data_IF_262862129658
#
_entry.id   IF_262862129658
#
_cell.length_a   1.000
_cell.length_b   1.000
_cell.length_c   1.000
_cell.angle_alpha   90.00
_cell.angle_beta   90.00
_cell.angle_gamma   90.00
#
_symmetry.space_group_name_H-M   'P 1'
#
loop_
_entity.id
_entity.type
_entity.pdbx_description
1 polymer ?
#
# COMPACT_ATOMS: atom_id res chain seq x y z
N UNK A 1 -21.97 49.78 -10.97
CA UNK A 1 -22.83 49.55 -10.24
C UNK A 1 -22.75 50.13 -8.52
N UNK A 2 -23.65 50.76 -8.49
CA UNK A 2 -23.32 51.66 -6.84
C UNK A 2 -23.92 50.38 -5.42
N UNK A 3 -23.24 50.32 -5.17
CA UNK A 3 -23.28 49.47 -3.99
C UNK A 3 -24.06 50.10 -2.54
N UNK A 4 -25.01 49.93 -2.12
CA UNK A 4 -26.16 50.75 -1.12
C UNK A 4 -26.23 49.89 -0.03
N UNK A 5 -25.77 49.87 0.86
CA UNK A 5 -25.65 49.91 1.98
C UNK A 5 -26.68 49.82 2.89
N UNK A 6 -27.35 48.71 3.00
CA UNK A 6 -28.69 48.84 4.29
C UNK A 6 -27.71 48.61 6.04
N UNK A 7 -28.06 49.82 6.53
CA UNK A 7 -27.31 49.55 8.11
C UNK A 7 -28.72 48.93 8.29
N UNK A 8 -28.42 47.66 8.72
CA UNK A 8 -29.05 47.21 9.77
C UNK A 8 -28.81 47.63 11.43
N UNK A 9 -29.28 47.94 12.30
CA UNK A 9 -28.75 48.42 13.56
C UNK A 9 -27.99 47.60 13.86
N UNK A 10 -26.69 47.40 14.58
CA UNK A 10 -25.45 46.73 14.98
C UNK A 10 -25.75 45.97 15.75
N UNK A 11 -26.02 44.45 15.57
CA UNK A 11 -25.17 43.31 16.65
C UNK A 11 -24.50 43.73 17.71
N UNK A 12 -24.92 43.34 18.50
CA UNK A 12 -23.68 43.46 19.65
C UNK A 12 -22.35 43.44 19.32
N UNK A 13 -21.84 42.58 18.37
CA UNK A 13 -20.52 42.54 17.33
C UNK A 13 -20.06 43.52 16.05
N UNK A 14 -21.22 44.07 15.77
CA UNK A 14 -20.92 45.59 15.13
C UNK A 14 -21.07 44.69 13.70
N UNK A 15 -21.33 43.34 13.25
CA UNK A 15 -20.69 43.03 12.00
C UNK A 15 -22.15 43.64 11.10
N UNK A 16 -21.39 44.31 9.63
CA UNK A 16 -22.32 44.70 8.53
C UNK A 16 -22.91 43.51 7.55
N UNK A 17 -24.46 43.36 7.18
CA UNK A 17 -24.36 42.73 5.97
C UNK A 17 -24.64 43.56 5.03
N UNK A 18 -23.59 42.93 3.92
CA UNK A 18 -23.56 43.49 2.62
C UNK A 18 -25.16 42.57 1.78
N UNK A 19 -25.99 43.72 1.52
CA UNK A 19 -26.54 42.82 -0.15
C UNK A 19 -26.32 43.14 -1.15
N UNK A 20 -26.87 42.69 -2.08
CA UNK A 20 -26.26 42.88 -3.66
C UNK A 20 -27.55 43.03 -4.28
N UNK A 21 -27.78 44.36 -4.92
CA UNK A 21 -28.78 44.08 -5.87
C UNK A 21 -29.08 43.72 -6.58
N UNK A 22 -29.90 42.41 -6.88
CA UNK A 22 -29.80 41.80 -8.50
C UNK A 22 -31.45 42.27 -8.96
N UNK A 23 -30.94 43.03 -10.24
CA UNK A 23 -32.57 43.41 -11.10
C UNK A 23 -32.62 41.97 -12.09
N UNK A 24 -33.78 41.88 -11.96
CA UNK A 24 -34.17 40.47 -12.89
C UNK A 24 -34.93 41.39 -13.62
N UNK A 25 -35.06 42.49 -14.39
CA UNK A 25 -35.76 43.08 -15.55
C UNK A 25 -37.01 43.97 -15.40
N UNK A 26 -37.49 43.61 -14.13
CA UNK A 26 -39.00 43.67 -13.48
C UNK A 26 -38.98 44.31 -12.28
N UNK A 27 -37.75 43.71 -11.28
CA UNK A 27 -37.83 44.06 -9.81
C UNK A 27 -36.56 44.16 -9.21
N UNK A 28 -36.06 45.10 -8.83
CA UNK A 28 -34.78 45.21 -7.77
C UNK A 28 -34.81 44.39 -6.69
N UNK A 29 -34.21 42.81 -6.44
CA UNK A 29 -34.42 42.03 -5.59
C UNK A 29 -32.91 42.39 -4.63
N UNK A 30 -32.83 42.20 -3.80
CA UNK A 30 -31.76 42.42 -2.38
C UNK A 30 -32.02 41.17 -1.72
N UNK A 31 -30.94 40.57 -2.20
CA UNK A 31 -30.73 39.19 -1.35
C UNK A 31 -29.05 39.42 -0.72
N UNK A 32 -30.10 38.72 1.08
CA UNK A 32 -28.80 39.08 2.05
C UNK A 32 -27.68 38.26 1.59
N UNK A 33 -26.13 38.21 1.52
CA UNK A 33 -25.06 37.99 1.18
C UNK A 33 -24.39 37.79 2.51
N UNK A 34 -24.16 36.55 3.11
CA UNK A 34 -23.78 36.18 4.38
C UNK A 34 -22.38 36.40 4.06
N UNK A 35 -21.51 37.47 4.18
CA UNK A 35 -19.98 37.49 4.18
C UNK A 35 -19.68 36.59 5.43
N UNK A 36 -19.01 35.40 5.48
CA UNK A 36 -18.26 35.09 6.45
C UNK A 36 -16.72 35.71 6.11
N UNK A 37 -16.71 37.25 6.58
CA UNK A 37 -15.03 37.32 6.74
C UNK A 37 -14.19 36.84 8.12
N UNK A 38 -12.98 36.39 7.57
CA UNK A 38 -12.39 35.83 9.24
C UNK A 38 -12.15 37.03 9.98
N UNK A 39 -11.96 37.49 11.25
CA UNK A 39 -12.20 38.36 11.48
C UNK A 39 -10.59 39.21 11.37
N UNK A 40 -9.73 38.81 10.58
CA UNK A 40 -8.86 39.37 10.26
C UNK A 40 -8.58 40.51 9.09
N UNK A 41 -9.12 40.11 7.96
CA UNK A 41 -8.88 40.26 6.57
C UNK A 41 -10.30 40.65 6.16
N UNK A 42 -10.80 41.94 6.30
CA UNK A 42 -12.23 42.50 5.36
C UNK A 42 -12.04 41.68 3.93
N UNK A 43 -10.54 41.61 3.14
CA UNK A 43 -10.86 41.46 1.60
C UNK A 43 -10.94 40.28 1.11
N UNK A 44 -10.95 39.08 2.14
CA UNK A 44 -11.16 37.31 2.05
C UNK A 44 -12.89 37.58 1.94
N UNK A 45 -13.40 37.14 0.73
CA UNK A 45 -15.03 36.94 0.25
C UNK A 45 -14.80 35.58 0.05
N UNK A 46 -16.30 35.13 0.63
CA UNK A 46 -16.17 33.92 0.30
C UNK A 46 -17.31 34.15 -1.47
N UNK A 47 -16.56 33.50 -2.48
CA UNK A 47 -17.21 33.53 -3.99
C UNK A 47 -18.16 32.31 -3.68
N UNK A 48 -19.32 32.74 -4.77
CA UNK A 48 -20.47 32.02 -4.74
C UNK A 48 -20.36 31.68 -6.67
N UNK A 49 -20.64 30.28 -7.11
CA UNK A 49 -21.36 30.29 -8.21
C UNK A 49 -22.23 30.65 -8.65
N UNK A 50 -22.69 30.91 -10.06
CA UNK A 50 -23.99 31.09 -10.55
C UNK A 50 -25.16 30.35 -10.14
N UNK A 51 -25.09 29.45 -9.71
CA UNK A 51 -25.59 28.19 -8.76
C UNK A 51 -26.11 28.89 -7.23
N UNK A 52 -25.20 29.44 -6.82
CA UNK A 52 -25.87 29.42 -5.19
C UNK A 52 -24.68 28.90 -4.76
N UNK A 53 -23.79 28.28 -5.55
CA UNK A 53 -23.10 27.38 -4.14
C UNK A 53 -21.30 27.97 -3.36
N UNK A 54 -21.60 28.36 -2.31
CA UNK A 54 -20.58 28.89 -1.88
C UNK A 54 -18.92 27.80 -1.89
N UNK A 55 -17.86 28.40 -2.60
CA UNK A 55 -16.71 27.82 -2.80
C UNK A 55 -15.85 28.16 -1.05
N UNK A 56 -16.27 27.32 -0.58
CA UNK A 56 -15.05 27.39 0.72
C UNK A 56 -14.02 26.54 0.22
N UNK A 57 -12.91 27.78 0.42
CA UNK A 57 -11.24 27.26 0.49
C UNK A 57 -10.96 27.21 1.66
N UNK A 58 -10.27 25.91 2.06
CA UNK A 58 -9.77 26.01 3.53
C UNK A 58 -8.41 26.34 3.36
N UNK A 59 -8.17 27.08 4.44
CA UNK A 59 -6.68 27.03 4.15
C UNK A 59 -5.84 26.60 4.68
N UNK A 60 -4.43 26.53 5.04
CA UNK A 60 -3.14 25.78 5.31
C UNK A 60 -4.03 24.95 6.47
N UNK A 61 -3.57 23.65 6.86
CA UNK A 61 -4.71 22.56 7.94
C UNK A 61 -5.76 21.59 7.33
N UNK A 62 -6.47 22.68 6.01
CA UNK A 62 -8.18 22.15 6.32
C UNK A 62 -7.69 21.00 5.79
N UNK A 63 -9.26 20.10 5.71
CA UNK A 63 -9.59 18.75 5.39
C UNK A 63 -8.30 18.28 4.17
N UNK A 64 -8.07 17.11 4.15
CA UNK A 64 -7.28 16.60 2.73
C UNK A 64 -8.73 15.54 1.81
N UNK A 65 -8.65 16.37 0.97
CA UNK A 65 -10.03 15.72 -0.24
C UNK A 65 -8.51 14.13 -0.66
N UNK A 66 -9.79 13.24 -0.76
CA UNK A 66 -9.42 12.17 -1.30
C UNK A 66 -9.54 12.46 -2.98
N UNK A 67 -9.32 10.56 -3.31
CA UNK A 67 -8.75 11.05 -4.83
C UNK A 67 -10.39 10.95 -5.87
N UNK A 68 -11.70 10.54 -4.65
CA UNK A 68 -13.16 10.89 -5.13
C UNK A 68 -13.70 11.99 -5.11
N UNK A 69 -12.91 13.41 -4.22
CA UNK A 69 -13.32 14.73 -3.79
C UNK A 69 -13.82 14.93 -2.13
N UNK A 70 -13.85 13.39 -1.82
CA UNK A 70 -14.33 13.45 -0.57
C UNK A 70 -13.68 14.15 0.52
N UNK A 71 -13.75 14.65 1.64
CA UNK A 71 -13.77 15.33 2.49
C UNK A 71 -13.06 14.24 3.31
N UNK A 72 -11.95 13.99 3.94
CA UNK A 72 -11.47 13.10 4.85
C UNK A 72 -11.73 13.47 5.91
N UNK A 73 -12.75 12.74 6.86
CA UNK A 73 -13.17 13.18 8.28
C UNK A 73 -12.67 12.01 9.27
N UNK A 74 -12.13 11.23 8.79
CA UNK A 74 -11.66 10.02 9.95
C UNK A 74 -10.12 9.69 9.41
N UNK A 75 -9.51 9.29 9.94
CA UNK A 75 -7.79 9.05 10.15
C UNK A 75 -8.22 7.93 8.61
N UNK A 76 -7.00 7.90 7.73
CA UNK A 76 -7.34 7.06 6.69
C UNK A 76 -6.44 5.78 7.35
N UNK A 77 -7.49 4.16 7.61
CA UNK A 77 -6.78 3.23 7.32
C UNK A 77 -5.37 2.39 6.87
N UNK A 78 -4.77 2.11 7.98
CA UNK A 78 -3.71 1.85 7.72
C UNK A 78 -3.48 0.57 6.94
N UNK A 79 -2.67 0.18 5.97
CA UNK A 79 -2.75 -0.75 5.27
C UNK A 79 -1.48 -1.74 5.35
N UNK A 80 -0.24 -0.91 4.93
CA UNK A 80 0.97 -1.02 5.28
C UNK A 80 2.00 -0.34 5.75
N UNK A 81 2.83 -1.02 6.52
CA UNK A 81 4.20 -0.10 6.60
C UNK A 81 5.54 -0.33 6.89
N UNK A 82 6.34 0.66 5.79
CA UNK A 82 7.96 0.09 5.44
C UNK A 82 8.39 1.02 6.64
N UNK A 83 9.46 0.22 7.25
CA UNK A 83 10.53 0.44 7.90
C UNK A 83 12.01 0.79 7.59
N UNK A 84 12.12 1.38 5.95
CA UNK A 84 13.64 0.88 5.88
C UNK A 84 14.54 1.41 6.74
N UNK A 85 14.25 2.13 7.67
CA UNK A 85 15.03 2.63 9.11
C UNK A 85 15.99 1.47 9.95
N UNK A 86 14.92 0.48 9.62
CA UNK A 86 15.06 -0.69 10.84
C UNK A 86 15.95 -2.19 9.82
N UNK A 87 16.63 -1.52 8.77
CA UNK A 87 17.40 -2.69 7.53
C UNK A 87 16.55 -2.90 6.48
N UNK A 88 17.30 -3.58 5.60
CA UNK A 88 16.22 -4.20 4.40
C UNK A 88 15.50 -5.14 5.35
N UNK A 89 13.79 -4.72 4.23
CA UNK A 89 12.90 -5.39 4.98
C UNK A 89 12.49 -6.82 4.26
N UNK A 90 13.94 -7.44 4.31
CA UNK A 90 13.55 -8.88 4.35
C UNK A 90 12.58 -9.99 5.91
N UNK A 91 11.95 -11.18 5.07
CA UNK A 91 11.38 -11.13 3.91
C UNK A 91 10.37 -10.15 3.16
N UNK A 92 9.98 -9.10 3.65
CA UNK A 92 8.92 -8.40 3.04
C UNK A 92 9.04 -8.25 1.62
N UNK A 93 10.38 -8.11 1.35
CA UNK A 93 10.42 -7.07 -0.23
C UNK A 93 11.27 -8.32 -1.11
N UNK A 94 10.91 -8.90 -1.88
CA UNK A 94 11.71 -9.49 -3.04
C UNK A 94 12.68 -8.28 -3.97
N UNK A 95 13.77 -8.85 -4.11
CA UNK A 95 14.73 -8.65 -4.89
C UNK A 95 15.04 -9.32 -6.20
N UNK A 96 15.04 -8.39 -7.17
CA UNK A 96 15.39 -9.12 -8.31
C UNK A 96 16.82 -8.24 -9.14
N UNK A 97 18.05 -8.81 -9.10
CA UNK A 97 19.21 -8.38 -9.22
C UNK A 97 19.85 -8.63 -10.64
N UNK A 98 20.38 -7.78 -11.64
CA UNK A 98 21.15 -7.93 -12.39
C UNK A 98 21.95 -7.18 -12.74
N UNK A 99 23.70 -7.70 -12.86
CA UNK A 99 24.68 -7.15 -12.80
C UNK A 99 25.11 -6.87 -11.48
N UNK A 100 25.96 -6.10 -11.13
CA UNK A 100 26.39 -5.78 -9.50
C UNK A 100 25.04 -4.74 -8.74
N UNK A 101 24.08 -4.65 -8.92
CA UNK A 101 22.84 -3.48 -8.74
C UNK A 101 22.61 -4.79 -7.14
N UNK A 102 22.71 -3.94 -5.87
CA UNK A 102 22.03 -3.96 -4.52
C UNK A 102 20.98 -3.38 -4.07
N UNK A 103 20.54 -3.89 -3.13
CA UNK A 103 19.71 -3.38 -1.92
C UNK A 103 20.18 -3.83 -0.55
N UNK A 104 20.81 -2.88 0.14
CA UNK A 104 21.43 -3.22 1.60
C UNK A 104 21.20 -1.81 2.56
N UNK A 105 20.98 -2.30 3.95
CA UNK A 105 21.37 -1.73 4.31
C UNK A 105 22.22 -0.42 5.13
N UNK A 106 21.64 0.79 5.08
CA UNK A 106 22.84 1.78 5.26
C UNK A 106 22.08 2.46 6.77
N UNK A 107 22.89 2.11 7.60
CA UNK A 107 22.82 2.24 9.05
C UNK A 107 23.24 3.59 9.25
N UNK A 108 24.10 4.60 8.30
CA UNK A 108 24.93 5.95 8.58
C UNK A 108 23.90 6.76 7.82
N UNK A 109 22.99 6.43 7.35
CA UNK A 109 21.58 7.32 6.77
C UNK A 109 20.19 6.84 7.22
N UNK A 110 19.92 5.87 7.90
CA UNK A 110 18.61 5.27 8.43
C UNK A 110 18.08 4.84 7.71
N UNK A 111 18.95 4.08 6.58
CA UNK A 111 17.60 3.51 5.60
C UNK A 111 18.37 2.52 4.04
N UNK A 112 17.45 1.66 3.41
CA UNK A 112 17.65 1.00 2.70
C UNK A 112 18.60 1.85 1.66
N UNK A 113 19.77 1.71 1.06
CA UNK A 113 20.33 1.90 -0.08
C UNK A 113 20.35 0.81 -1.23
N UNK A 114 19.84 1.44 -2.28
CA UNK A 114 19.69 1.16 -3.82
C UNK A 114 20.60 1.23 -4.29
N UNK A 115 21.28 0.34 -5.25
CA UNK A 115 22.60 0.80 -6.09
C UNK A 115 22.64 -0.17 -7.11
N UNK A 116 22.95 0.68 -8.32
CA UNK A 116 23.88 0.04 -9.04
C UNK A 116 25.06 0.16 -9.60
N UNK A 117 25.60 -0.65 -10.45
CA UNK A 117 27.27 -0.51 -11.22
C UNK A 117 27.18 0.93 -12.16
N UNK A 118 27.92 0.78 -12.45
CA UNK A 118 27.93 0.95 -14.03
C UNK A 118 27.55 0.72 -15.77
N UNK A 119 27.89 -0.39 -15.44
CA UNK A 119 27.24 -1.32 -16.50
C UNK A 119 25.81 -1.02 -17.31
N UNK A 120 25.78 -1.52 -18.28
CA UNK A 120 24.47 -0.94 -19.27
C UNK A 120 23.66 -2.52 -19.00
N UNK A 121 22.75 -2.19 -18.53
CA UNK A 121 21.58 -3.85 -18.02
C UNK A 121 21.91 -3.50 -16.87
N UNK A 122 22.83 -3.02 -15.88
CA UNK A 122 23.03 -3.07 -14.12
C UNK A 122 21.26 -3.01 -14.10
N UNK A 123 20.53 -3.76 -13.33
CA UNK A 123 18.98 -3.27 -12.65
C UNK A 123 18.83 -4.25 -11.27
N UNK A 124 18.46 -3.23 -10.49
CA UNK A 124 17.64 -3.69 -9.34
C UNK A 124 16.08 -3.31 -9.44
N UNK A 125 15.28 -4.28 -9.12
CA UNK A 125 13.64 -4.62 -9.27
C UNK A 125 13.63 -4.81 -7.46
N UNK A 126 12.96 -3.73 -6.97
CA UNK A 126 13.01 -4.41 -5.37
C UNK A 126 11.52 -3.60 -4.97
N UNK A 127 10.88 -4.50 -4.49
CA UNK A 127 9.13 -4.92 -4.47
C UNK A 127 8.83 -5.36 -3.14
N UNK A 128 7.57 -4.75 -2.39
CA UNK A 128 7.14 -5.97 -1.79
C UNK A 128 6.27 -6.82 -2.04
N UNK A 129 6.29 -7.29 -1.16
CA UNK A 129 5.95 -9.28 -1.40
C UNK A 129 4.28 -8.83 -1.20
N UNK A 130 3.85 -7.88 -0.99
CA UNK A 130 2.21 -8.25 -0.48
C UNK A 130 1.71 -6.55 -1.13
N UNK A 131 1.18 -7.52 -2.13
CA UNK A 131 0.00 -6.44 -3.40
C UNK A 131 -0.84 -5.40 -2.65
N UNK A 132 -1.39 -4.34 -2.74
CA UNK A 132 -2.74 -3.95 -1.79
C UNK A 132 -3.56 -3.79 -2.27
N UNK A 133 -4.77 -4.63 -2.18
CA UNK A 133 -6.00 -4.95 -2.45
C UNK A 133 -6.98 -3.50 -3.20
N UNK A 134 -7.25 -3.39 -4.67
CA UNK A 134 -7.96 -2.40 -4.76
C UNK A 134 -9.55 -2.80 -4.35
N UNK A 135 -9.72 -1.57 -3.87
CA UNK A 135 -11.49 -2.07 -3.40
C UNK A 135 -12.66 -0.66 -4.34
N UNK A 136 -13.65 -0.98 -5.11
CA UNK A 136 -14.21 -0.38 -5.81
C UNK A 136 -14.65 0.42 -5.44
N UNK A 137 -14.72 1.90 -5.42
CA UNK A 137 -15.24 2.91 -4.62
C UNK A 137 -14.00 3.39 -3.09
N UNK A 138 -13.04 3.02 -3.23
CA UNK A 138 -11.79 3.09 -2.46
C UNK A 138 -11.13 4.30 -2.93
N UNK A 139 -10.23 4.81 -2.19
CA UNK A 139 -9.02 5.20 -2.51
C UNK A 139 -7.81 4.48 -1.89
N UNK A 140 -6.80 4.46 -2.83
CA UNK A 140 -5.75 3.82 -1.98
C UNK A 140 -4.66 4.94 -2.25
N UNK A 141 -3.64 5.21 -1.07
CA UNK A 141 -2.48 6.40 -1.40
C UNK A 141 -1.63 5.40 -0.74
N UNK A 142 -0.08 5.44 -1.04
CA UNK A 142 1.24 5.52 -1.09
C UNK A 142 2.04 6.55 -0.69
N UNK A 143 2.62 6.43 0.57
CA UNK A 143 3.56 7.83 0.88
C UNK A 143 4.80 6.77 1.33
N UNK A 144 5.69 7.62 1.05
CA UNK A 144 7.22 7.16 1.02
C UNK A 144 8.22 8.32 1.10
N UNK A 145 9.44 8.29 1.91
CA UNK A 145 10.55 9.03 2.13
C UNK A 145 11.77 8.19 1.34
N UNK A 146 11.73 9.26 0.16
CA UNK A 146 13.15 9.00 -0.56
C UNK A 146 14.35 10.18 -0.65
N UNK A 147 15.46 9.64 -1.62
CA UNK A 147 16.57 10.57 -1.51
C UNK A 147 17.24 10.19 -2.81
N UNK A 148 17.93 10.90 -3.63
CA UNK A 148 18.73 10.20 -4.88
C UNK A 148 19.99 10.78 -4.15
N UNK A 149 21.31 9.73 -4.85
CA UNK A 149 22.18 10.23 -4.30
C UNK A 149 23.13 10.74 -5.41
N UNK A 150 22.35 11.35 -6.64
CA UNK A 150 22.25 12.38 -7.36
C UNK A 150 21.55 13.30 -8.40
N UNK A 151 21.78 13.87 -8.98
CA UNK A 151 20.47 14.55 -9.62
C UNK A 151 20.27 13.96 -10.59
N UNK A 152 20.55 12.75 -11.48
CA UNK A 152 20.67 12.08 -12.01
C UNK A 152 21.94 12.17 -13.35
N UNK A 153 21.90 10.94 -13.93
CA UNK A 153 23.07 10.63 -15.27
C UNK A 153 22.63 10.12 -16.35
N UNK A 154 22.73 10.61 -17.64
CA UNK A 154 22.84 10.07 -18.32
C UNK A 154 22.48 8.43 -19.01
N UNK A 155 21.68 7.56 -19.48
CA UNK A 155 21.55 6.21 -18.94
C UNK A 155 21.40 5.70 -17.74
N UNK A 156 20.87 6.27 -17.03
CA UNK A 156 20.28 5.58 -15.72
C UNK A 156 18.93 6.19 -15.22
N UNK A 157 17.81 5.08 -15.15
CA UNK A 157 16.88 5.42 -14.48
C UNK A 157 16.31 5.27 -13.53
N UNK A 158 15.39 6.07 -12.75
CA UNK A 158 15.11 5.15 -11.03
C UNK A 158 12.81 5.36 -11.25
N UNK A 159 12.91 4.32 -10.97
CA UNK A 159 10.99 4.13 -10.82
C UNK A 159 11.13 4.15 -9.22
N UNK A 160 9.79 4.88 -8.82
CA UNK A 160 9.53 4.74 -7.42
C UNK A 160 8.21 5.00 -7.55
N UNK A 161 7.37 3.99 -6.63
CA UNK A 161 6.03 4.26 -6.69
C UNK A 161 4.96 2.42 -6.50
N UNK A 162 4.13 2.81 -7.40
CA UNK A 162 3.06 0.84 -7.43
C UNK A 162 3.59 0.35 -8.33
N UNK A 163 3.63 -0.32 -8.30
CA UNK A 163 3.50 -1.74 -9.46
C UNK A 163 3.52 -3.22 -9.34
N UNK A 164 2.93 -3.81 -10.16
CA UNK A 164 2.40 -4.99 -10.51
C UNK A 164 3.43 -6.21 -11.49
N UNK A 165 3.15 -6.89 -11.81
CA UNK A 165 3.75 -7.79 -12.84
C UNK A 165 4.02 -6.87 -14.19
N UNK A 166 3.22 -6.19 -14.59
CA UNK A 166 2.62 -5.55 -16.11
C UNK A 166 2.51 -4.51 -15.84
N UNK A 167 2.19 -3.64 -14.90
CA UNK A 167 1.73 -1.56 -14.69
C UNK A 167 2.01 -1.21 -13.48
N UNK A 168 2.20 -0.63 -13.40
CA UNK A 168 3.06 0.57 -12.79
C UNK A 168 2.39 2.27 -13.10
N UNK A 169 2.60 2.77 -11.50
CA UNK A 169 2.17 4.15 -11.67
C UNK A 169 3.54 4.68 -10.38
N UNK A 170 4.35 5.54 -11.10
CA UNK A 170 5.19 6.14 -10.30
C UNK A 170 5.66 7.51 -10.53
N UNK A 171 6.67 8.26 -9.38
CA UNK A 171 7.99 9.15 -9.89
C UNK A 171 8.70 8.15 -10.51
N UNK A 172 9.36 9.06 -11.75
CA UNK A 172 10.39 8.56 -12.55
C UNK A 172 11.53 9.27 -12.98
N UNK A 173 13.08 9.09 -12.78
CA UNK A 173 13.75 9.59 -13.02
C UNK A 173 14.72 9.10 -14.44
N UNK A 174 14.67 9.56 -15.41
CA UNK A 174 15.04 9.47 -16.58
C UNK A 174 16.68 10.20 -17.02
N UNK A 175 17.82 9.82 -16.69
CA UNK A 175 18.96 10.51 -16.78
C UNK A 175 18.66 11.92 -15.31
N UNK A 176 18.32 13.06 -16.12
CA UNK A 176 17.99 14.35 -15.13
C UNK A 176 16.81 14.51 -15.29
N UNK A 177 15.98 14.08 -16.33
CA UNK A 177 14.53 14.38 -16.29
C UNK A 177 13.89 13.71 -15.34
N UNK A 178 12.60 14.29 -14.79
CA UNK A 178 11.74 14.06 -13.79
C UNK A 178 10.23 13.99 -14.68
N UNK A 179 9.82 12.86 -14.08
CA UNK A 179 8.31 12.69 -14.56
C UNK A 179 7.50 11.90 -13.66
N UNK A 180 5.94 11.55 -14.07
CA UNK A 180 5.38 10.91 -13.20
C UNK A 180 4.46 10.27 -14.23
N UNK A 181 4.59 8.90 -14.13
CA UNK A 181 4.23 7.61 -15.06
C UNK A 181 3.55 6.93 -14.72
N UNK A 182 2.48 6.46 -16.10
CA UNK A 182 1.40 5.13 -15.33
C UNK A 182 1.85 4.07 -16.89
N UNK A 183 2.36 3.08 -16.57
CA UNK A 183 1.85 1.97 -17.50
C UNK A 183 1.16 0.67 -17.40
N UNK A 184 -0.03 1.08 -18.53
CA UNK A 184 -0.51 -0.65 -18.40
C UNK A 184 -0.71 -1.71 -19.28
N UNK A 185 -0.77 -2.84 -18.60
CA UNK A 185 -0.26 -3.72 -19.82
C UNK A 185 -1.69 -3.91 -20.82
N UNK A 186 -2.85 -3.70 -20.24
CA UNK A 186 -4.27 -3.91 -21.15
C UNK A 186 -3.93 -2.58 -22.43
N UNK A 187 -3.22 -1.42 -21.92
CA UNK A 187 -3.34 -0.44 -23.02
C UNK A 187 -1.77 0.03 -24.06
N UNK A 188 -1.03 -1.54 -23.28
CA UNK A 188 0.28 -1.63 -23.74
C UNK A 188 1.11 -0.09 -23.96
N UNK A 189 0.68 1.13 -23.61
CA UNK A 189 1.20 2.27 -24.15
C UNK A 189 1.35 2.86 -22.52
N UNK A 190 2.98 3.60 -21.77
CA UNK A 190 2.93 4.13 -21.39
C UNK A 190 2.47 5.49 -21.60
N UNK A 191 1.80 6.62 -20.07
CA UNK A 191 1.96 7.88 -20.38
C UNK A 191 2.84 8.23 -19.31
N UNK A 192 3.68 9.01 -20.24
CA UNK A 192 4.78 9.41 -19.27
C UNK A 192 4.66 11.23 -19.32
N UNK A 193 4.61 11.98 -18.19
CA UNK A 193 4.33 13.75 -17.81
C UNK A 193 5.93 14.05 -17.26
N UNK A 194 6.27 14.90 -18.11
CA UNK A 194 7.55 15.53 -17.76
C UNK A 194 7.21 16.72 -17.09
N UNK A 195 8.09 17.04 -15.93
CA UNK A 195 7.89 17.75 -14.70
C UNK A 195 7.37 19.26 -15.22
N UNK A 196 7.80 19.52 -16.61
CA UNK A 196 7.33 20.83 -17.13
C UNK A 196 5.84 21.08 -17.18
N UNK A 197 5.07 19.66 -17.52
CA UNK A 197 3.90 19.50 -17.86
C UNK A 197 3.12 19.07 -16.44
N UNK A 198 3.80 19.44 -15.34
CA UNK A 198 2.85 18.72 -14.34
C UNK A 198 1.26 19.81 -13.88
N UNK A 199 0.11 19.43 -13.99
CA UNK A 199 -0.94 20.16 -13.86
C UNK A 199 -1.10 21.19 -12.40
N UNK A 200 -0.36 20.40 -11.68
CA UNK A 200 -0.37 21.22 -10.46
C UNK A 200 0.88 21.82 -10.11
N UNK A 201 1.37 21.54 -8.53
CA UNK A 201 2.79 22.52 -8.47
C UNK A 201 4.08 21.49 -9.03
N UNK A 202 4.92 22.54 -10.24
CA UNK A 202 5.99 22.00 -10.77
C UNK A 202 7.20 21.54 -9.49
N UNK A 203 7.40 21.92 -8.57
CA UNK A 203 8.54 22.08 -8.05
C UNK A 203 9.73 22.63 -8.50
N UNK A 204 8.92 23.81 -9.31
CA UNK A 204 10.55 24.65 -10.39
C UNK A 204 10.97 25.90 -9.61
N UNK A 205 10.47 26.31 -8.79
CA UNK A 205 10.78 27.50 -7.75
C UNK A 205 10.12 28.55 -8.56
N UNK A 206 9.49 28.32 -9.79
CA UNK A 206 8.88 29.76 -10.77
C UNK A 206 7.71 30.94 -10.09
N UNK A 207 7.02 30.06 -9.05
CA UNK A 207 6.04 30.75 -8.39
C UNK A 207 5.05 30.92 -9.91
N UNK A 208 3.93 31.20 -8.95
CA UNK A 208 2.46 31.35 -9.88
C UNK A 208 1.85 30.26 -9.75
N UNK A 209 0.39 30.17 -10.69
CA UNK A 209 -0.70 29.01 -10.69
C UNK A 209 -0.31 27.43 -10.41
N UNK A 210 1.40 27.06 -11.04
CA UNK A 210 1.73 25.93 -11.57
C UNK A 210 2.77 25.72 -10.66
N UNK A 211 3.07 26.51 -9.65
CA UNK A 211 4.36 26.35 -8.30
C UNK A 211 3.91 27.02 -7.00
N UNK A 212 2.39 26.63 -7.00
CA UNK A 212 1.83 27.53 -5.76
C UNK A 212 2.86 27.24 -4.27
N UNK A 213 4.22 26.56 -3.94
CA UNK A 213 4.69 25.96 -3.01
C UNK A 213 5.81 26.70 -3.05
N UNK A 214 6.15 27.93 -3.92
CA UNK A 214 7.41 28.72 -4.79
C UNK A 214 8.51 27.50 -4.53
N UNK A 215 8.27 26.12 -4.30
CA UNK A 215 9.49 25.20 -3.93
C UNK A 215 10.95 25.00 -5.32
N UNK A 216 11.64 25.10 -5.27
CA UNK A 216 12.78 23.75 -6.03
C UNK A 216 13.09 23.23 -5.46
N UNK A 217 12.72 21.81 -6.21
CA UNK A 217 13.24 19.89 -5.73
C UNK A 217 14.43 20.17 -5.68
N UNK A 218 15.18 19.81 -4.62
CA UNK A 218 16.20 18.94 -4.52
C UNK A 218 16.34 17.94 -4.71
N UNK A 219 16.12 16.66 -5.51
CA UNK A 219 16.08 15.39 -5.00
C UNK A 219 16.89 14.34 -4.62
N UNK A 220 18.27 15.09 -4.09
CA UNK A 220 19.23 15.05 -3.12
C UNK A 220 19.15 15.01 -1.88
N UNK A 221 18.27 15.66 -1.25
CA UNK A 221 17.76 15.98 -0.28
C UNK A 221 15.98 14.65 0.01
N UNK A 222 16.06 14.43 1.09
CA UNK A 222 14.77 13.76 1.71
C UNK A 222 13.63 14.40 1.14
N UNK A 223 12.82 13.67 0.32
CA UNK A 223 11.42 14.15 0.14
C UNK A 223 10.42 13.40 0.86
N UNK A 224 9.46 13.75 0.79
CA UNK A 224 8.34 12.55 1.04
C UNK A 224 6.83 12.83 0.22
N UNK A 225 6.97 11.63 -0.70
CA UNK A 225 6.01 11.83 -2.05
C UNK A 225 4.77 10.60 -1.48
N UNK A 226 3.85 11.27 -2.22
CA UNK A 226 2.60 10.19 -2.27
C UNK A 226 2.18 9.67 -3.90
N UNK A 227 1.50 8.90 -3.83
CA UNK A 227 0.74 8.65 -4.66
C UNK A 227 -0.75 7.84 -4.70
N UNK A 228 -2.02 8.21 -4.98
CA UNK A 228 -3.03 8.34 -4.34
C UNK A 228 -3.77 7.93 -5.82
N UNK A 229 -4.72 6.71 -6.13
CA UNK A 229 -5.31 6.31 -7.25
C UNK A 229 -6.39 5.91 -6.53
N UNK A 230 -7.76 6.44 -7.23
CA UNK A 230 -9.19 5.70 -7.43
C UNK A 230 -9.12 5.34 -8.89
N UNK A 231 -9.07 3.45 -8.81
CA UNK A 231 -9.23 3.15 -10.21
C UNK A 231 -10.43 3.03 -10.84
N UNK A 232 -11.52 2.14 -10.41
CA UNK A 232 -12.69 2.00 -11.37
C UNK A 232 -12.88 2.14 -12.82
N UNK A 233 -11.55 1.74 -13.52
CA UNK A 233 -11.14 1.66 -14.76
C UNK A 233 -10.33 3.20 -15.60
N UNK A 234 -11.04 3.95 -15.31
CA UNK A 234 -10.85 5.44 -15.77
C UNK A 234 -10.81 5.83 -14.45
N UNK A 235 -10.70 6.11 -13.38
CA UNK A 235 -10.73 6.90 -12.42
C UNK A 235 -9.29 7.76 -12.31
N UNK A 236 -9.04 8.71 -11.20
CA UNK A 236 -7.91 9.69 -10.97
C UNK A 236 -6.68 9.14 -10.51
N UNK A 237 -5.21 9.34 -10.93
CA UNK A 237 -4.40 9.22 -10.01
C UNK A 237 -3.73 10.56 -10.16
N UNK A 238 -3.42 10.77 -8.95
CA UNK A 238 -2.51 12.32 -7.96
C UNK A 238 -1.35 11.07 -7.56
N UNK A 239 -0.49 12.56 -7.78
CA UNK A 239 0.89 12.24 -7.58
C UNK A 239 1.69 13.61 -6.97
N UNK A 240 2.08 13.59 -6.18
CA UNK A 240 2.44 14.76 -4.98
C UNK A 240 3.37 14.05 -4.13
N UNK A 241 3.84 16.25 -3.53
CA UNK A 241 4.58 15.98 -2.01
C UNK A 241 4.18 16.54 -0.56
N UNK A 242 4.62 16.48 0.48
CA UNK A 242 4.54 16.57 1.78
C UNK A 242 5.66 18.02 1.53
N UNK A 243 5.06 19.44 1.78
CA UNK A 243 5.84 20.03 2.34
C UNK A 243 5.58 21.24 3.31
N UNK A 244 6.23 21.46 4.47
CA UNK A 244 5.92 22.58 5.24
C UNK A 244 5.01 21.56 6.08
N UNK A 245 4.51 20.15 5.64
CA UNK A 245 3.31 19.44 6.43
C UNK A 245 2.28 19.61 5.93
N UNK A 246 2.11 19.70 4.76
CA UNK A 246 0.98 20.56 3.92
C UNK A 246 0.74 19.09 2.67
N UNK A 247 0.04 18.78 2.46
CA UNK A 247 -0.40 17.46 0.86
C UNK A 247 -0.23 17.99 -0.01
N UNK A 248 0.55 18.82 -1.11
CA UNK A 248 0.81 19.53 -2.21
C UNK A 248 0.66 18.26 -3.78
N UNK A 249 -0.12 18.79 -4.00
CA UNK A 249 -0.79 18.08 -5.43
C UNK A 249 0.47 18.44 -6.61
N UNK A 250 1.64 17.73 -7.02
CA UNK A 250 2.11 17.96 -8.75
C UNK A 250 1.31 17.50 -9.52
N UNK A 251 0.95 16.43 -10.18
CA UNK A 251 0.39 16.66 -11.08
C UNK A 251 -1.58 15.41 -10.91
N UNK A 252 -2.14 15.66 -11.78
CA UNK A 252 -3.24 14.59 -11.46
C UNK A 252 -3.50 13.86 -12.90
N UNK A 253 -3.43 12.26 -13.46
CA UNK A 253 -3.42 11.88 -14.28
C UNK A 253 -5.36 11.58 -14.13
N UNK A 254 -5.92 11.73 -15.32
CA UNK A 254 -7.36 11.31 -15.46
C UNK A 254 -7.43 10.59 -16.53
N UNK A 255 -8.65 9.88 -16.50
CA UNK A 255 -8.37 8.78 -17.50
C UNK A 255 -9.84 8.97 -18.05
N UNK A 256 -11.08 10.02 -17.28
CA UNK A 256 -12.25 10.04 -18.11
C UNK A 256 -12.40 10.72 -19.63
N UNK A 257 -13.16 10.14 -20.08
CA UNK A 257 -13.54 10.38 -21.44
C UNK A 257 -12.01 10.25 -22.41
N UNK A 258 -10.97 9.53 -21.76
CA UNK A 258 -10.30 8.97 -22.82
C UNK A 258 -9.46 7.93 -23.12
N UNK A 259 -9.92 7.18 -22.87
CA UNK A 259 -9.51 5.63 -22.43
C UNK A 259 -10.41 4.62 -23.04
N UNK A 260 -10.13 4.12 -23.75
CA UNK A 260 -11.12 2.90 -24.42
C UNK A 260 -11.25 1.81 -23.63
N UNK A 261 -10.09 1.63 -22.56
CA UNK A 261 -10.34 0.30 -21.88
C UNK A 261 -9.03 0.75 -20.67
N UNK A 262 -9.92 -0.13 -19.18
CA UNK A 262 -8.91 0.55 -18.04
C UNK A 262 -7.48 0.55 -18.48
N UNK A 263 -6.84 1.83 -17.55
CA UNK A 263 -5.48 2.20 -17.52
C UNK A 263 -4.85 1.14 -16.81
N UNK A 264 -5.26 0.29 -15.59
CA UNK A 264 -4.24 -0.86 -15.61
C UNK A 264 -5.08 -2.01 -15.62
N UNK A 265 -4.13 -3.04 -15.94
CA UNK A 265 -4.82 -4.61 -15.85
C UNK A 265 -5.26 -5.19 -14.81
N UNK A 266 -4.51 -4.88 -13.36
CA UNK A 266 -4.68 -5.41 -12.38
C UNK A 266 -4.26 -4.09 -11.39
N UNK A 267 -5.52 -3.24 -10.71
CA UNK A 267 -5.30 -2.26 -9.77
C UNK A 267 -4.75 -3.00 -8.24
N UNK A 268 -4.32 -3.80 -7.97
CA UNK A 268 -3.58 -4.87 -7.10
C UNK A 268 -1.94 -4.29 -7.39
N UNK A 269 -1.34 -3.78 -6.35
CA UNK A 269 -0.24 -3.25 -6.41
C UNK A 269 0.76 -3.66 -5.56
N UNK A 270 1.86 -3.40 -5.55
CA UNK A 270 2.41 -3.18 -4.27
C UNK A 270 3.60 -1.90 -4.42
N UNK A 271 4.17 -1.43 -3.48
CA UNK A 271 5.12 -0.33 -3.58
C UNK A 271 6.16 -1.18 -4.14
N UNK A 272 7.28 -0.61 -4.72
CA UNK A 272 8.05 -0.38 -4.99
C UNK A 272 9.33 0.19 -5.28
N UNK A 273 10.60 -0.16 -5.92
CA UNK A 273 11.30 0.61 -5.95
C UNK A 273 12.31 -0.31 -7.98
N UNK A 274 12.87 0.72 -8.58
CA UNK A 274 13.85 0.04 -9.80
C UNK A 274 14.51 1.22 -10.14
N UNK A 275 15.40 0.76 -10.06
CA UNK A 275 16.73 1.85 -10.74
C UNK A 275 17.38 0.75 -11.80
N UNK A 276 18.20 1.14 -12.87
CA UNK A 276 18.62 0.59 -14.15
C UNK A 276 19.30 1.40 -14.99
N UNK A 277 20.54 0.79 -15.31
CA UNK A 277 21.06 1.44 -16.19
C UNK A 277 21.08 1.04 -17.95
N UNK A 278 20.43 2.17 -18.52
CA UNK A 278 19.71 1.67 -19.80
C UNK A 278 20.82 1.78 -20.62
N UNK A 279 22.39 2.34 -20.23
CA UNK A 279 23.51 2.78 -21.01
C UNK A 279 24.92 2.49 -20.07
N UNK A 280 25.76 2.48 -20.45
CA UNK A 280 27.16 2.45 -19.75
C UNK A 280 26.88 4.12 -18.85
N UNK A 281 27.00 4.11 -17.74
CA UNK A 281 27.21 5.17 -16.82
C UNK A 281 28.34 5.39 -16.00
N UNK A 282 28.70 6.37 -15.97
CA UNK A 282 30.36 7.24 -15.44
C UNK A 282 30.80 7.04 -14.01
N UNK A 283 29.52 6.23 -12.97
CA UNK A 283 29.83 6.01 -11.81
C UNK A 283 28.69 5.39 -11.41
N UNK A 284 29.02 4.47 -10.22
CA UNK A 284 27.91 3.81 -9.52
C UNK A 284 26.83 4.83 -9.08
N UNK A 285 25.72 4.22 -9.21
CA UNK A 285 24.10 5.39 -8.74
C UNK A 285 23.68 5.01 -7.37
N UNK A 286 22.85 5.95 -6.88
CA UNK A 286 22.30 5.06 -5.82
C UNK A 286 21.03 5.56 -5.65
N UNK A 287 20.13 5.58 -4.90
CA UNK A 287 19.09 5.77 -3.95
C UNK A 287 18.62 4.94 -2.71
N UNK A 288 18.20 6.35 -2.06
CA UNK A 288 17.71 5.68 -0.21
C UNK A 288 16.33 5.76 -0.66
N UNK A 289 15.61 5.00 0.61
CA UNK A 289 14.33 4.45 0.77
C UNK A 289 14.35 4.84 2.46
N UNK A 290 13.52 5.11 3.08
CA UNK A 290 13.39 5.31 4.27
C UNK A 290 12.54 4.70 5.07
N UNK A 291 10.99 4.98 4.74
CA UNK A 291 10.05 4.76 5.49
C UNK A 291 8.80 5.10 4.01
N UNK A 292 7.84 4.26 4.23
CA UNK A 292 6.66 4.22 3.62
C UNK A 292 5.46 3.59 4.13
N UNK A 293 4.23 4.20 4.21
CA UNK A 293 2.86 3.69 4.31
C UNK A 293 1.89 3.59 3.19
N UNK A 294 1.28 2.61 3.12
CA UNK A 294 -0.32 2.42 2.50
C UNK A 294 -1.44 2.75 3.59
N UNK A 295 -1.91 3.44 2.73
CA UNK A 295 -3.41 3.97 3.57
C UNK A 295 -4.73 3.94 2.63
N UNK A 296 -5.71 3.83 2.96
CA UNK A 296 -6.93 3.43 2.11
C UNK A 296 -8.08 4.04 3.01
N UNK A 297 -8.94 4.77 2.30
CA UNK A 297 -10.54 5.40 2.54
C UNK A 297 -11.22 3.94 2.96
N UNK A 298 -11.94 4.38 4.23
CA UNK A 298 -12.60 3.74 4.71
C UNK A 298 -11.81 2.47 5.54
N UNK A 299 -12.88 1.53 6.22
CA UNK A 299 -12.19 0.54 6.66
C UNK A 299 -12.12 -0.78 5.90
N UNK A 300 -11.10 -1.58 5.83
CA UNK A 300 -10.38 -2.60 5.39
C UNK A 300 -11.27 -3.83 5.53
N UNK A 301 -12.84 -4.10 5.55
CA UNK A 301 -13.56 -4.92 5.49
C UNK A 301 -13.22 -5.98 4.00
N UNK A 302 -12.15 -6.93 3.87
CA UNK A 302 -11.96 -7.69 2.87
C UNK A 302 -12.93 -8.57 2.73
N UNK A 303 -13.54 -8.95 1.81
CA UNK A 303 -14.14 -10.52 1.51
C UNK A 303 -13.70 -11.38 2.07
N UNK A 304 -14.19 -12.26 3.16
CA UNK A 304 -13.19 -13.16 3.78
C UNK A 304 -14.39 -14.57 3.81
N UNK A 305 -13.47 -15.43 2.91
CA UNK A 305 -14.29 -16.64 3.11
C UNK A 305 -13.88 -17.99 4.27
N UNK A 306 -14.82 -18.36 5.55
CA UNK A 306 -14.31 -19.13 6.07
C UNK A 306 -13.80 -20.45 5.31
N UNK A 307 -13.08 -21.25 5.93
CA UNK A 307 -12.60 -22.53 5.54
C UNK A 307 -11.93 -23.13 6.64
N UNK A 308 -11.89 -24.51 6.53
CA UNK A 308 -11.03 -24.85 7.78
C UNK A 308 -10.55 -25.97 6.83
N UNK A 309 -9.35 -26.71 7.82
CA UNK A 309 -8.66 -28.14 7.17
C UNK A 309 -8.62 -29.48 8.64
N UNK A 310 -9.17 -30.63 8.37
CA UNK A 310 -9.16 -31.00 9.62
C UNK A 310 -8.16 -32.15 9.52
N UNK A 311 -7.56 -32.79 9.73
CA UNK A 311 -6.18 -34.22 9.88
C UNK A 311 -6.82 -34.85 10.77
N UNK A 312 -6.71 -36.39 10.99
CA UNK A 312 -6.35 -37.46 11.79
C UNK A 312 -4.70 -37.71 11.58
N UNK A 313 -4.11 -37.69 12.55
CA UNK A 313 -2.59 -38.04 12.16
C UNK A 313 -2.37 -39.14 13.30
N UNK A 314 -1.69 -40.08 13.54
CA UNK A 314 -0.80 -41.47 14.13
C UNK A 314 0.37 -40.47 15.00
N UNK A 315 0.90 -40.22 15.95
CA UNK A 315 2.24 -39.67 16.62
C UNK A 315 2.45 -40.41 17.57
N UNK A 316 3.70 -40.84 17.57
CA UNK A 316 4.49 -42.05 18.16
C UNK A 316 5.74 -41.93 18.44
N UNK A 317 5.94 -40.31 18.20
CA UNK A 317 7.21 -39.68 18.50
C UNK A 317 7.08 -38.13 19.62
N UNK A 318 8.45 -38.39 20.72
CA UNK A 318 8.47 -37.23 21.30
C UNK A 318 9.02 -36.41 21.06
N UNK A 319 9.71 -36.54 19.41
CA UNK A 319 10.02 -35.27 18.81
C UNK A 319 9.05 -34.83 17.54
N UNK A 320 8.91 -33.66 17.62
CA UNK A 320 8.07 -32.92 16.74
C UNK A 320 7.96 -33.63 15.47
N UNK A 321 6.35 -34.01 14.75
CA UNK A 321 6.38 -34.46 13.68
C UNK A 321 5.04 -33.57 13.15
N UNK A 322 5.36 -33.32 11.49
CA UNK A 322 4.30 -32.03 11.09
C UNK A 322 3.33 -32.88 11.30
N UNK A 323 1.82 -32.79 11.43
CA UNK A 323 0.49 -33.05 11.30
C UNK A 323 -0.07 -32.87 10.04
N UNK A 324 0.06 -31.63 9.55
CA UNK A 324 -0.10 -30.95 8.13
C UNK A 324 0.34 -29.18 8.07
N UNK A 325 0.84 -29.27 6.51
CA UNK A 325 1.36 -27.81 6.37
C UNK A 325 -0.06 -27.51 5.29
N UNK A 326 -0.43 -25.84 5.33
CA UNK A 326 -1.22 -25.25 3.97
C UNK A 326 -0.35 -23.72 3.70
N UNK A 327 -0.82 -23.90 2.40
CA UNK A 327 -0.35 -22.76 1.73
C UNK A 327 -1.45 -22.43 0.65
N UNK A 328 -1.38 -20.70 -0.02
CA UNK A 328 -2.29 -20.56 -1.04
C UNK A 328 -1.55 -21.45 -2.18
N UNK A 329 -2.70 -21.93 -3.14
CA UNK A 329 -2.53 -22.93 -4.27
C UNK A 329 -1.91 -20.93 -5.13
N UNK A 330 -0.87 -21.79 -5.86
CA UNK A 330 -0.42 -21.24 -7.53
C UNK A 330 -1.55 -20.50 -8.21
N UNK A 331 -2.20 -21.30 -8.51
CA UNK A 331 -3.48 -20.41 -9.65
C UNK A 331 -4.83 -20.53 -8.42
N UNK A 332 -5.73 -20.18 -8.71
CA UNK A 332 -6.83 -19.68 -8.43
C UNK A 332 -7.96 -19.26 -9.34
N UNK A 333 -8.94 -20.63 -10.29
CA UNK A 333 -9.53 -20.32 -11.30
C UNK A 333 -8.87 -20.16 -12.53
N UNK A 334 -7.46 -20.30 -12.82
CA UNK A 334 -6.54 -20.21 -13.78
C UNK A 334 -5.89 -19.06 -13.86
N UNK A 335 -6.19 -18.30 -12.94
CA UNK A 335 -5.45 -16.85 -12.61
C UNK A 335 -4.39 -17.03 -11.39
N UNK A 336 -3.52 -16.50 -11.53
CA UNK A 336 -2.42 -15.96 -10.02
C UNK A 336 -3.09 -15.67 -8.75
N UNK A 337 -3.09 -16.72 -7.94
CA UNK A 337 -3.61 -17.00 -6.63
C UNK A 337 -2.72 -15.41 -5.94
N UNK A 338 -3.69 -14.60 -5.78
CA UNK A 338 -3.38 -13.34 -4.56
C UNK A 338 -4.09 -13.64 -3.15
N UNK A 339 -4.85 -14.69 -2.96
CA UNK A 339 -5.24 -14.58 -1.79
C UNK A 339 -4.57 -14.76 -0.69
N UNK A 340 -4.70 -14.00 0.94
CA UNK A 340 -4.40 -14.41 1.81
C UNK A 340 -5.28 -15.08 2.93
N UNK A 341 -4.17 -15.97 3.32
CA UNK A 341 -4.85 -17.08 4.05
C UNK A 341 -4.21 -16.58 5.86
N UNK A 342 -5.14 -16.95 6.61
CA UNK A 342 -5.20 -16.18 7.84
C UNK A 342 -5.96 -17.48 8.83
N UNK A 343 -4.83 -18.06 9.62
CA UNK A 343 -5.16 -19.12 10.71
C UNK A 343 -5.72 -18.23 11.95
N UNK A 344 -6.97 -18.74 12.20
CA UNK A 344 -7.64 -18.43 13.26
C UNK A 344 -7.38 -19.14 14.46
N UNK A 345 -8.13 -20.46 14.38
CA UNK A 345 -7.97 -21.08 15.41
C UNK A 345 -7.45 -22.97 15.29
N UNK A 346 -6.84 -23.01 15.92
CA UNK A 346 -6.32 -24.80 16.06
C UNK A 346 -7.37 -25.77 17.12
N UNK A 347 -7.95 -26.47 16.60
CA UNK A 347 -8.15 -27.52 17.75
C UNK A 347 -7.59 -28.55 17.65
N UNK A 348 -7.63 -29.04 18.63
CA UNK A 348 -6.65 -30.42 18.67
C UNK A 348 -7.33 -31.33 19.85
N UNK A 349 -7.80 -32.58 19.39
CA UNK A 349 -8.28 -34.05 20.35
C UNK A 349 -7.13 -34.86 20.14
N UNK A 350 -6.77 -35.36 21.57
CA UNK A 350 -5.96 -36.81 21.76
C UNK A 350 -6.64 -37.76 22.18
N UNK A 351 -6.45 -39.04 21.77
CA UNK A 351 -6.79 -40.13 22.26
C UNK A 351 -6.21 -41.01 23.36
N UNK A 352 -5.06 -40.79 23.73
CA UNK A 352 -4.73 -41.36 24.05
C UNK A 352 -3.38 -40.93 25.21
N UNK A 353 -2.67 -39.79 24.46
CA UNK A 353 -1.12 -39.41 25.23
C UNK A 353 -1.47 -37.82 25.68
N UNK A 354 -1.10 -37.64 26.37
CA UNK A 354 -1.00 -35.73 26.90
C UNK A 354 0.34 -35.54 25.52
N UNK A 355 -0.17 -34.40 24.61
CA UNK A 355 1.06 -34.10 23.73
C UNK A 355 1.24 -32.38 23.63
N UNK A 356 2.17 -32.34 22.57
CA UNK A 356 2.27 -30.75 22.54
C UNK A 356 2.10 -30.20 21.14
N UNK A 357 1.34 -29.17 20.83
CA UNK A 357 1.26 -28.49 19.27
C UNK A 357 2.23 -27.50 19.64
N UNK A 358 2.98 -27.40 18.46
CA UNK A 358 3.51 -26.40 17.65
C UNK A 358 3.44 -26.30 16.45
N UNK A 359 2.44 -24.78 16.25
CA UNK A 359 2.46 -24.24 15.13
C UNK A 359 3.52 -22.80 14.46
N UNK A 360 3.45 -23.06 13.70
CA UNK A 360 4.79 -22.44 13.15
C UNK A 360 4.82 -21.37 11.49
N UNK A 361 5.64 -20.54 11.57
CA UNK A 361 5.61 -19.92 9.80
C UNK A 361 6.61 -20.43 9.10
N UNK A 362 6.51 -21.27 7.59
CA UNK A 362 7.38 -21.45 6.74
C UNK A 362 8.78 -22.40 7.63
N UNK A 363 8.57 -23.00 8.49
CA UNK A 363 9.91 -24.08 8.73
C UNK A 363 10.22 -24.81 7.81
N UNK A 364 11.16 -24.97 7.62
CA UNK A 364 11.95 -26.28 6.64
C UNK A 364 11.14 -27.19 6.47
N UNK A 365 10.74 -27.80 6.15
CA UNK A 365 10.00 -29.05 5.32
C UNK A 365 10.68 -30.05 4.60
N UNK A 366 10.61 -31.25 5.48
CA UNK A 366 11.26 -32.65 4.62
C UNK A 366 10.48 -33.33 4.22
N UNK A 367 10.09 -33.73 2.80
CA UNK A 367 9.52 -35.08 2.56
C UNK A 367 7.96 -34.08 2.27
N UNK A 368 7.62 -33.37 2.17
CA UNK A 368 6.44 -32.38 1.68
C UNK A 368 6.23 -32.84 0.41
N UNK A 369 4.59 -33.14 0.20
CA UNK A 369 4.24 -33.17 -0.76
C UNK A 369 2.92 -32.60 -1.25
N UNK A 370 3.17 -31.62 -1.57
CA UNK A 370 1.86 -30.30 -2.20
C UNK A 370 0.51 -30.77 -2.58
N UNK A 371 -0.82 -30.71 -2.34
CA UNK A 371 -2.20 -31.28 -3.15
C UNK A 371 -2.68 -30.24 -2.97
N UNK A 372 -3.31 -29.80 -3.79
CA UNK A 372 -4.26 -28.87 -4.43
C UNK A 372 -5.46 -29.00 -4.31
N UNK A 373 -6.37 -27.66 -3.77
CA UNK A 373 -7.78 -28.18 -3.14
C UNK A 373 -8.38 -26.84 -4.30
N UNK A 374 -9.60 -27.32 -4.59
CA UNK A 374 -11.03 -26.48 -5.57
C UNK A 374 -10.93 -25.31 -4.86
N UNK A 375 -11.05 -24.85 -3.86
CA UNK A 375 -10.57 -23.52 -2.60
C UNK A 375 -9.31 -22.62 -2.87
N UNK A 376 -8.40 -22.93 -3.78
CA UNK A 376 -7.13 -22.30 -4.17
C UNK A 376 -5.94 -22.24 -2.99
N UNK A 377 -6.21 -23.62 -1.79
CA UNK A 377 -5.23 -24.09 -1.39
C UNK A 377 -4.58 -25.14 -1.67
N UNK A 378 -3.21 -25.06 -1.19
CA UNK A 378 -2.51 -26.30 -0.90
C UNK A 378 -2.05 -27.07 0.53
N UNK A 379 -2.13 -28.01 0.40
CA UNK A 379 -1.78 -29.09 1.77
C UNK A 379 -0.92 -29.80 1.80
N UNK A 380 -0.21 -30.14 2.66
CA UNK A 380 0.85 -31.32 2.59
C UNK A 380 0.14 -31.60 3.97
N UNK A 381 0.38 -33.32 3.87
CA UNK A 381 0.30 -34.59 4.68
C UNK A 381 1.74 -35.35 5.00
N UNK A 382 1.93 -35.20 4.16
CA UNK A 382 3.68 -36.18 3.82
C UNK A 382 4.89 -35.85 4.22
N UNK A 383 5.12 -34.36 4.82
CA UNK A 383 6.39 -33.74 5.46
C UNK A 383 6.46 -34.80 7.38
N UNK A 384 7.70 -34.96 7.12
CA UNK A 384 8.02 -36.02 7.62
C UNK A 384 8.76 -35.01 9.36
N UNK A 385 9.51 -34.07 8.81
CA UNK A 385 10.39 -33.49 9.76
C UNK A 385 10.30 -31.78 9.05
N UNK A 386 9.76 -31.00 10.36
CA UNK A 386 9.42 -29.28 10.02
C UNK A 386 11.10 -28.81 10.90
N UNK A 387 12.02 -28.36 10.38
CA UNK A 387 12.80 -27.32 11.11
C UNK A 387 12.59 -25.76 10.93
N UNK A 388 12.54 -25.45 12.49
CA UNK A 388 11.87 -23.68 12.25
C UNK A 388 12.99 -23.12 11.78
N UNK A 389 12.89 -21.98 11.33
CA UNK A 389 13.52 -20.88 10.96
C UNK A 389 13.48 -19.74 11.17
N UNK A 390 12.16 -19.03 12.34
CA UNK A 390 11.77 -18.11 12.67
C UNK A 390 11.35 -18.43 14.00
N UNK A 391 11.61 -17.32 14.53
CA UNK A 391 10.62 -16.88 16.03
C UNK A 391 9.41 -17.22 16.57
N UNK A 392 8.91 -17.33 15.12
CA UNK A 392 6.97 -17.13 15.10
C UNK A 392 6.59 -18.17 15.51
N UNK A 393 6.63 -18.80 16.72
CA UNK A 393 6.02 -19.89 17.12
C UNK A 393 4.89 -19.71 18.14
N UNK A 394 4.33 -20.81 18.30
CA UNK A 394 3.42 -20.44 18.72
C UNK A 394 2.69 -22.16 19.59
N UNK A 395 2.89 -22.59 20.65
CA UNK A 395 3.05 -23.41 21.64
C UNK A 395 2.08 -23.83 22.45
N UNK A 396 1.53 -25.04 22.45
CA UNK A 396 0.52 -25.22 23.58
C UNK A 396 0.33 -26.82 24.24
N UNK A 397 0.18 -27.16 25.73
CA UNK A 397 0.23 -28.57 25.94
C UNK A 397 -1.05 -28.93 26.17
N UNK A 398 -1.21 -30.12 26.07
CA UNK A 398 -2.91 -31.01 25.63
C UNK A 398 -2.75 -31.80 26.33
N UNK A 399 -4.25 -32.35 27.38
CA UNK A 399 -4.25 -33.32 28.35
C UNK A 399 -4.95 -34.77 26.89
N UNK A 400 -4.30 -35.72 27.30
CA UNK A 400 -5.28 -36.68 26.87
C UNK A 400 -6.68 -36.69 27.02
N UNK A 401 -7.70 -37.17 25.63
CA UNK A 401 -8.90 -37.09 25.75
C UNK A 401 -9.86 -35.76 26.18
N UNK A 402 -8.82 -34.58 25.70
CA UNK A 402 -9.32 -33.58 26.23
C UNK A 402 -9.03 -32.57 24.90
N UNK A 403 -10.36 -31.91 24.58
CA UNK A 403 -10.62 -30.87 23.38
C UNK A 403 -9.60 -29.67 23.74
N UNK A 404 -8.50 -29.23 22.79
CA UNK A 404 -7.74 -27.82 23.38
C UNK A 404 -8.24 -27.16 22.31
N UNK A 405 -9.00 -25.83 22.36
CA UNK A 405 -8.75 -24.64 21.30
C UNK A 405 -7.62 -23.99 21.43
N UNK A 406 -6.63 -23.37 20.48
CA UNK A 406 -5.74 -22.74 20.53
C UNK A 406 -5.81 -21.56 20.07
N UNK A 407 -6.24 -20.16 20.20
CA UNK A 407 -6.38 -18.78 19.70
C UNK A 407 -5.28 -18.79 18.92
N UNK A 408 -5.01 -18.54 17.04
CA UNK A 408 -4.16 -18.47 16.45
C UNK A 408 -4.11 -16.50 15.77
N UNK A 409 -4.67 -16.40 15.73
CA UNK A 409 -4.56 -14.60 15.77
C UNK A 409 -3.79 -13.93 16.20
N UNK A 410 -3.29 -13.85 17.35
CA UNK A 410 -2.13 -12.99 18.13
C UNK A 410 -0.83 -13.42 17.03
N UNK A 411 -0.75 -14.68 15.95
CA UNK A 411 0.07 -14.92 15.42
C UNK A 411 -0.12 -13.48 13.89
N UNK A 412 -1.25 -13.56 14.27
CA UNK A 412 -1.45 -12.39 12.86
C UNK A 412 -2.30 -11.74 13.30
N UNK A 413 -1.50 -10.43 13.47
CA UNK A 413 -2.25 -8.84 13.64
C UNK A 413 -3.28 -8.53 13.18
N UNK A 414 -4.45 -7.93 13.41
CA UNK A 414 -5.64 -7.89 12.55
C UNK A 414 -5.60 -6.78 11.13
N UNK A 415 -3.92 -6.18 10.94
CA UNK A 415 -3.76 -5.39 10.14
C UNK A 415 -2.27 -5.92 9.38
N UNK A 416 -1.59 -7.15 10.24
CA UNK A 416 -0.82 -8.07 9.57
C UNK A 416 -1.10 -8.73 8.11
N UNK A 417 0.65 -9.05 7.82
CA UNK A 417 0.31 -10.05 7.13
C UNK A 417 -0.09 -11.52 6.77
N UNK A 418 -1.05 -11.68 6.32
CA UNK A 418 -1.34 -13.29 6.62
C UNK A 418 0.01 -14.07 5.61
N UNK A 419 -0.34 -15.33 5.34
CA UNK A 419 0.31 -16.48 4.17
C UNK A 419 -0.62 -16.05 3.13
N UNK A 420 0.60 -15.77 2.05
CA UNK A 420 0.78 -15.15 0.76
C UNK A 420 2.00 -15.73 -0.19
N UNK A 421 1.47 -15.96 -1.34
CA UNK A 421 2.54 -15.82 -2.44
C UNK A 421 3.18 -14.60 -2.73
N UNK A 422 4.76 -14.85 -2.90
CA UNK A 422 5.36 -13.66 -3.05
C UNK A 422 5.07 -12.94 -3.95
N UNK A 423 6.01 -11.73 -4.69
CA UNK A 423 6.25 -11.41 -5.93
C UNK A 423 5.63 -12.11 -7.17
N UNK A 424 6.89 -12.73 -7.43
CA UNK A 424 6.71 -13.62 -8.55
C UNK A 424 5.94 -14.95 -7.84
N UNK A 425 5.14 -14.89 -7.48
CA UNK A 425 4.14 -16.31 -6.82
C UNK A 425 4.41 -17.55 -6.68
N UNK A 426 6.44 -17.74 -6.76
CA UNK A 426 6.88 -19.16 -7.01
C UNK A 426 6.53 -19.67 -5.54
N UNK A 427 7.30 -18.13 -4.26
CA UNK A 427 7.64 -18.50 -3.08
C UNK A 427 6.08 -18.09 -2.90
N UNK A 428 5.25 -19.36 -1.59
CA UNK A 428 4.64 -19.08 -0.63
C UNK A 428 4.67 -18.86 0.48
N UNK A 429 4.56 -18.37 1.10
CA UNK A 429 4.01 -18.39 3.22
C UNK A 429 3.23 -19.66 3.37
N UNK A 430 3.82 -20.47 4.22
CA UNK A 430 2.91 -21.74 4.70
C UNK A 430 2.67 -21.72 5.98
N UNK A 431 1.96 -22.33 6.48
CA UNK A 431 2.00 -22.11 7.96
C UNK A 431 2.02 -24.26 8.52
N UNK A 432 2.57 -24.68 9.37
CA UNK A 432 2.76 -25.86 9.61
C UNK A 432 2.52 -26.36 10.99
N UNK A 433 1.62 -27.01 10.95
CA UNK A 433 1.15 -27.61 12.78
C UNK A 433 1.97 -28.85 12.90
N UNK A 434 2.69 -29.10 13.84
CA UNK A 434 3.76 -30.19 14.26
C UNK A 434 3.01 -30.27 15.74
N UNK A 435 3.37 -31.70 15.74
CA UNK A 435 2.81 -32.63 16.70
C UNK A 435 3.66 -33.53 17.50
N UNK A 436 4.28 -33.39 18.84
CA UNK A 436 4.72 -34.75 19.79
C UNK A 436 4.19 -34.95 20.86
N UNK A 437 4.57 -36.11 21.23
CA UNK A 437 4.22 -36.84 22.40
C UNK A 437 5.28 -36.51 23.89
N UNK A 438 4.41 -35.87 25.30
CA UNK A 438 5.20 -35.49 26.20
C UNK A 438 5.99 -37.18 26.81
N UNK A 439 5.26 -38.13 26.35
CA UNK A 439 6.21 -39.45 26.67
C UNK A 439 5.93 -40.55 25.46
N UNK A 440 6.71 -41.14 25.66
CA UNK A 440 6.95 -42.16 24.88
C UNK A 440 5.74 -42.96 24.67
N UNK A 441 5.25 -43.60 23.59
CA UNK A 441 3.88 -44.34 23.18
C UNK A 441 3.94 -44.03 21.90
N UNK A 442 2.36 -44.29 21.61
CA UNK A 442 1.42 -43.97 20.50
C UNK A 442 0.08 -43.19 20.68
N UNK A 443 -0.07 -42.53 19.95
CA UNK A 443 -1.57 -41.88 19.87
C UNK A 443 -2.64 -41.18 18.83
N UNK A 444 -3.31 -41.11 18.91
CA UNK A 444 -4.05 -40.31 17.57
C UNK A 444 -4.47 -39.27 17.81
N UNK A 445 -4.13 -38.17 16.70
CA UNK A 445 -4.56 -36.60 16.93
C UNK A 445 -5.12 -36.41 16.01
N UNK A 446 -6.34 -36.11 16.25
CA UNK A 446 -7.31 -34.95 15.56
C UNK A 446 -7.24 -33.76 15.55
N UNK A 447 -6.60 -32.69 14.51
CA UNK A 447 -6.34 -31.67 14.46
C UNK A 447 -7.02 -31.23 13.27
N UNK A 448 -7.89 -29.62 13.56
CA UNK A 448 -8.21 -28.97 12.85
C UNK A 448 -7.95 -27.63 12.99
N UNK A 449 -7.56 -27.02 11.60
CA UNK A 449 -7.19 -25.36 11.94
C UNK A 449 -8.44 -24.65 11.30
N UNK A 450 -9.23 -23.83 11.73
CA UNK A 450 -10.02 -22.64 10.78
C UNK A 450 -9.70 -21.71 10.25
N UNK A 451 -9.28 -21.16 9.16
CA UNK A 451 -8.74 -20.02 8.42
C UNK A 451 -9.76 -19.08 7.95
N UNK A 452 -9.13 -18.18 7.81
CA UNK A 452 -10.08 -16.83 6.73
C UNK A 452 -9.32 -16.88 5.60
N UNK A 453 -10.08 -16.78 4.29
CA UNK A 453 -9.00 -16.84 3.11
C UNK A 453 -9.84 -15.12 2.69
N UNK A 454 -8.92 -14.65 2.53
CA UNK A 454 -8.98 -13.05 2.04
C UNK A 454 -8.78 -12.81 0.68
N UNK A 455 -9.86 -12.58 -0.23
CA UNK A 455 -9.54 -12.22 -1.47
C UNK A 455 -9.23 -11.16 -2.54
#
# INVERSE_FOLDING_TARGET
MAEDFIQSPPDSSGKRVHTVMVNDGQNDIYTPVHIIADGVDPTHRQSVDSGGSAFTRFAEGSPVFDAFGLMGTSEPSLMGVFKFYEGTQDPRFHKIVTGTADAVDDPALGGTKVTTGTANGDKLEYYSNRRYMYRPGSTISLEFTMKAGDVGKAGLNRHIGWFNDTDYMVFAWEGTDQYVAIKGALTGVEVKVPRANWSGDRLDGSGGDNNLSEVTLDVTKTNIWWIDYQFLGSGVVRFGTWIGGVKVTCHVMNGYNALDRPYLSDPNMAFGVKQENTALVGSTSEMYVFCGAVTGSGYPEYPVTPTSLSVNKVINSTSFTPAFSVRASELLGGTNNRCRLRPLHAILISDGGAMELKAEFNPVLTGATWTESADGLEWDLGATVATPVSSSQVSAFIGANIPYELDLTSMFPPHGDGLYRGWDITEAGYFTVSLRLLAAGTSNAGVGVNFQIQE
#
